data_IF_401144246876
#
_entry.id   IF_401144246876
#
_cell.length_a   1.000
_cell.length_b   1.000
_cell.length_c   1.000
_cell.angle_alpha   90.00
_cell.angle_beta   90.00
_cell.angle_gamma   90.00
#
_symmetry.space_group_name_H-M   'P 1'
#
loop_
_entity.id
_entity.type
_entity.pdbx_description
1 polymer ?
#
# COMPACT_ATOMS: atom_id res chain seq x y z
N UNK A 1 -4.90 -13.95 10.75
CA UNK A 1 -4.68 -13.93 9.30
C UNK A 1 -5.80 -13.64 8.40
N UNK A 2 -5.18 -12.69 7.03
CA UNK A 2 -6.66 -12.51 6.42
C UNK A 2 -6.91 -13.60 5.76
N UNK A 3 -8.20 -13.93 5.24
CA UNK A 3 -9.09 -15.10 4.97
C UNK A 3 -8.59 -15.78 3.68
N UNK A 4 -8.90 -17.07 3.36
CA UNK A 4 -8.45 -17.51 1.94
C UNK A 4 -9.13 -16.44 0.61
N UNK A 5 -8.28 -16.48 -0.28
CA UNK A 5 -8.19 -16.00 -1.48
C UNK A 5 -9.26 -16.52 -2.25
N UNK A 6 -10.23 -15.44 -2.94
CA UNK A 6 -11.19 -15.66 -3.62
C UNK A 6 -11.14 -15.45 -5.41
N UNK A 7 -11.80 -16.02 -6.08
CA UNK A 7 -11.45 -15.42 -7.46
C UNK A 7 -13.14 -15.78 -7.88
N UNK A 8 -13.59 -14.33 -8.51
CA UNK A 8 -12.78 -13.32 -8.50
C UNK A 8 -12.43 -12.66 -7.51
N UNK A 9 -11.74 -12.00 -7.51
CA UNK A 9 -10.87 -10.64 -6.18
C UNK A 9 -12.11 -9.88 -5.40
N UNK A 10 -12.00 -9.32 -4.66
CA UNK A 10 -13.16 -8.54 -3.61
C UNK A 10 -12.27 -7.67 -2.83
N UNK A 11 -13.16 -6.67 -2.97
CA UNK A 11 -12.28 -5.27 -2.58
C UNK A 11 -12.49 -4.84 -1.04
N UNK A 12 -11.60 -4.20 -0.67
CA UNK A 12 -12.29 -3.20 0.71
C UNK A 12 -11.63 -1.39 0.21
N UNK A 13 -12.65 -1.13 0.58
CA UNK A 13 -12.38 0.24 -0.04
C UNK A 13 -12.08 1.23 1.26
N UNK A 14 -11.13 2.14 0.73
CA UNK A 14 -10.34 2.88 2.03
C UNK A 14 -10.85 4.60 1.31
N UNK A 15 -11.81 5.33 2.59
CA UNK A 15 -11.60 6.67 1.77
C UNK A 15 -10.79 7.47 2.69
N UNK A 16 -9.68 8.04 1.55
CA UNK A 16 -8.54 9.08 2.59
C UNK A 16 -9.49 10.70 2.32
N UNK A 17 -10.33 11.13 3.65
CA UNK A 17 -10.30 12.72 3.36
C UNK A 17 -9.21 13.37 3.50
N UNK A 18 -9.29 14.92 2.71
CA UNK A 18 -8.57 15.48 3.17
C UNK A 18 -9.15 17.28 2.72
N UNK A 19 -8.61 18.38 3.04
CA UNK A 19 -9.05 19.48 2.42
C UNK A 19 -8.07 20.23 1.46
N UNK A 20 -8.51 20.83 0.37
CA UNK A 20 -7.99 21.32 -0.58
C UNK A 20 -8.49 22.69 -0.76
N UNK A 21 -8.30 23.68 -0.55
CA UNK A 21 -8.19 25.17 -0.71
C UNK A 21 -9.83 25.18 -0.24
N UNK A 22 -9.71 25.14 1.17
CA UNK A 22 -11.11 24.85 2.46
C UNK A 22 -12.19 24.19 1.73
N UNK A 23 -12.16 23.54 0.43
CA UNK A 23 -13.00 22.41 0.22
C UNK A 23 -12.53 20.89 0.68
N UNK A 24 -13.40 20.10 1.04
CA UNK A 24 -13.54 18.61 1.55
C UNK A 24 -13.33 17.81 0.19
N UNK A 25 -12.58 17.12 0.09
CA UNK A 25 -12.18 16.07 -0.54
C UNK A 25 -11.97 14.84 -0.69
N UNK A 26 -11.61 13.64 -1.03
CA UNK A 26 -11.57 12.26 -1.09
C UNK A 26 -11.07 11.38 -2.17
N UNK A 27 -9.96 10.69 -1.43
CA UNK A 27 -9.52 9.89 -2.31
C UNK A 27 -10.00 8.26 -2.09
N UNK A 28 -10.32 7.65 -2.86
CA UNK A 28 -10.57 5.88 -2.27
C UNK A 28 -9.91 5.17 -2.71
N UNK A 29 -9.15 4.29 -1.64
CA UNK A 29 -8.15 3.01 -2.63
C UNK A 29 -8.69 1.60 -2.42
N UNK A 30 -8.69 1.36 -3.18
CA UNK A 30 -9.36 -0.13 -3.67
C UNK A 30 -8.30 -1.23 -3.19
N UNK A 31 -8.35 -1.83 -1.97
CA UNK A 31 -7.22 -3.31 -1.95
C UNK A 31 -8.18 -4.02 -1.49
N UNK A 32 -7.04 -5.33 -2.32
CA UNK A 32 -7.13 -6.68 -2.75
C UNK A 32 -7.95 -7.16 -1.38
N UNK A 33 -9.22 -7.91 -1.10
CA UNK A 33 -9.12 -8.42 0.04
C UNK A 33 -8.12 -10.21 0.34
N UNK A 34 -7.52 -10.45 -1.11
CA UNK A 34 -6.99 -12.03 -0.92
C UNK A 34 -5.34 -11.37 0.10
N UNK A 35 -4.82 -10.20 -0.53
CA UNK A 35 -3.49 -9.73 0.31
C UNK A 35 -3.16 -8.30 1.09
N UNK A 36 -4.32 -7.74 0.76
CA UNK A 36 -4.74 -6.14 1.27
C UNK A 36 -3.71 -5.47 0.17
N UNK A 37 -2.88 -5.56 -0.87
CA UNK A 37 -2.31 -4.81 -2.20
C UNK A 37 -3.44 -3.39 -2.40
N UNK A 38 -3.06 -2.46 -2.67
CA UNK A 38 -3.60 -1.72 -3.25
C UNK A 38 -3.64 -1.90 -5.11
N UNK A 39 -5.12 -1.83 -5.55
CA UNK A 39 -5.29 -2.65 -7.04
C UNK A 39 -5.71 -1.37 -7.16
N UNK A 40 -5.90 -0.28 -7.24
CA UNK A 40 -6.83 1.32 -7.81
C UNK A 40 -6.75 2.16 -6.50
N UNK A 41 -7.07 3.14 -7.05
CA UNK A 41 -7.54 4.40 -6.39
C UNK A 41 -8.44 5.16 -7.44
N UNK A 42 -9.73 5.90 -6.81
CA UNK A 42 -10.27 6.74 -7.31
C UNK A 42 -10.17 8.31 -6.91
N UNK A 43 -10.73 8.95 -7.87
CA UNK A 43 -10.97 10.61 -7.40
C UNK A 43 -11.78 11.50 -7.86
N UNK A 44 -12.03 12.63 -8.43
CA UNK A 44 -12.82 13.31 -9.27
C UNK A 44 -12.12 13.89 -10.10
N UNK A 45 -12.45 14.16 -11.11
CA UNK A 45 -12.35 14.76 -12.15
C UNK A 45 -13.53 15.62 -12.97
N UNK A 46 -13.63 16.80 -13.45
CA UNK A 46 -14.42 17.46 -13.83
C UNK A 46 -16.22 17.32 -13.43
N UNK A 47 -15.93 16.78 -12.20
CA UNK A 47 -17.48 16.64 -11.58
C UNK A 47 -17.82 14.85 -11.40
N UNK A 48 -17.10 14.45 -12.22
CA UNK A 48 -17.24 12.78 -12.52
C UNK A 48 -16.40 12.23 -11.12
N UNK A 49 -16.81 10.93 -11.06
CA UNK A 49 -15.96 9.48 -10.15
C UNK A 49 -14.78 9.08 -11.18
N UNK A 50 -13.53 9.46 -10.82
CA UNK A 50 -12.50 8.90 -12.17
C UNK A 50 -11.73 7.88 -11.22
N UNK A 51 -11.82 6.37 -11.94
CA UNK A 51 -10.73 5.54 -11.22
C UNK A 51 -9.76 5.16 -12.02
N UNK A 52 -8.58 4.32 -11.12
CA UNK A 52 -7.63 4.44 -11.61
C UNK A 52 -6.82 3.51 -11.22
N UNK A 53 -6.43 2.13 -12.24
CA UNK A 53 -5.95 0.84 -11.93
C UNK A 53 -4.97 0.58 -12.52
N UNK A 54 -4.39 -0.46 -11.78
CA UNK A 54 -2.62 -1.08 -12.21
C UNK A 54 -3.49 -2.22 -13.40
N UNK A 55 -2.96 -2.03 -14.22
CA UNK A 55 -3.15 -2.86 -15.63
C UNK A 55 -3.29 -4.15 -15.10
N UNK A 56 -3.06 -5.04 -14.12
CA UNK A 56 -3.48 -5.90 -14.00
C UNK A 56 -4.49 -6.45 -13.52
N UNK A 57 -5.24 -5.38 -13.31
CA UNK A 57 -6.84 -5.67 -13.41
C UNK A 57 -7.56 -5.84 -14.59
N UNK A 58 -7.18 -6.09 -15.72
CA UNK A 58 -7.79 -5.98 -17.22
C UNK A 58 -8.90 -4.65 -17.27
N UNK A 59 -9.10 -3.60 -16.71
CA UNK A 59 -10.22 -2.58 -16.78
C UNK A 59 -10.02 -2.22 -18.20
N UNK A 60 -11.55 -2.49 -18.34
CA UNK A 60 -11.15 -2.05 -20.30
C UNK A 60 -12.41 -1.42 -19.93
N UNK A 61 -13.49 -1.35 -19.66
CA UNK A 61 -14.89 -0.80 -19.84
C UNK A 61 -15.05 -0.40 -18.09
N UNK A 62 -16.39 0.51 -18.59
CA UNK A 62 -16.90 1.42 -17.36
C UNK A 62 -17.69 0.03 -16.10
N UNK A 63 -18.09 -0.70 -16.92
CA UNK A 63 -18.98 -2.21 -16.22
C UNK A 63 -17.87 -2.77 -15.33
N UNK A 64 -16.44 -2.65 -15.72
CA UNK A 64 -15.71 -3.39 -15.38
C UNK A 64 -14.95 -3.12 -14.21
N UNK A 65 -14.79 -1.32 -14.34
CA UNK A 65 -14.32 -0.28 -13.48
C UNK A 65 -15.79 -0.29 -12.58
N UNK A 66 -16.37 -0.23 -12.30
CA UNK A 66 -18.10 -0.78 -11.24
C UNK A 66 -17.81 -1.89 -10.56
N UNK A 67 -16.96 -2.69 -11.20
CA UNK A 67 -17.10 -3.75 -9.68
C UNK A 67 -15.78 -3.64 -8.88
N UNK A 68 -14.97 -2.55 -8.79
CA UNK A 68 -14.00 -2.22 -8.43
C UNK A 68 -14.23 -0.70 -7.23
N UNK A 69 -14.58 0.05 -7.98
CA UNK A 69 -15.70 1.50 -7.38
C UNK A 69 -17.01 1.54 -7.65
N UNK A 70 -17.88 1.82 -6.92
CA UNK A 70 -19.38 1.85 -7.17
C UNK A 70 -18.96 3.29 -8.27
N UNK A 71 -20.25 3.32 -8.62
CA UNK A 71 -20.75 4.99 -9.97
C UNK A 71 -19.34 5.56 -10.67
N UNK A 72 -18.29 4.57 -10.63
CA UNK A 72 -17.55 5.20 -11.28
C UNK A 72 -18.11 5.72 -12.89
N UNK A 73 -17.21 6.92 -13.71
CA UNK A 73 -17.64 7.39 -14.88
C UNK A 73 -16.63 7.64 -15.91
N UNK A 74 -15.67 7.83 -15.70
CA UNK A 74 -14.49 7.44 -16.21
C UNK A 74 -13.32 6.90 -15.27
N UNK A 75 -12.32 6.07 -16.23
CA UNK A 75 -11.37 4.95 -15.99
C UNK A 75 -9.88 5.75 -16.69
N UNK A 76 -9.14 4.98 -16.21
CA UNK A 76 -7.71 5.41 -16.37
C UNK A 76 -6.69 3.82 -15.93
N UNK A 77 -6.00 3.63 -16.82
CA UNK A 77 -4.84 2.56 -16.40
C UNK A 77 -4.03 3.02 -16.37
N UNK A 78 -3.22 2.88 -14.92
CA UNK A 78 -1.94 3.75 -14.67
C UNK A 78 -1.02 2.54 -14.91
N UNK A 79 0.08 3.58 -16.24
CA UNK A 79 0.88 3.54 -16.80
C UNK A 79 1.58 2.46 -16.34
N UNK A 80 2.48 2.27 -15.11
CA UNK A 80 3.08 1.17 -14.81
C UNK A 80 2.50 0.55 -13.73
N UNK A 81 3.51 -0.47 -13.60
CA UNK A 81 2.80 -2.10 -12.37
C UNK A 81 2.84 -1.85 -11.33
N UNK A 82 1.80 -2.43 -10.36
CA UNK A 82 2.07 -2.37 -8.83
C UNK A 82 3.10 -2.77 -7.96
N UNK A 83 4.47 -3.25 -8.56
CA UNK A 83 5.24 -3.52 -7.90
C UNK A 83 6.35 -2.40 -7.28
N UNK A 84 6.07 -2.32 -5.98
CA UNK A 84 7.42 -1.26 -5.20
C UNK A 84 8.55 -0.75 -6.24
N UNK A 85 9.03 -1.78 -7.06
CA UNK A 85 9.93 -1.59 -7.75
C UNK A 85 10.09 -0.37 -9.01
N UNK A 86 8.48 -0.95 -9.58
CA UNK A 86 7.93 0.43 -10.72
C UNK A 86 7.26 1.16 -10.36
N UNK A 87 6.82 1.31 -8.60
CA UNK A 87 6.06 2.66 -8.01
C UNK A 87 7.62 3.61 -8.03
N UNK A 88 8.50 3.15 -7.53
CA UNK A 88 9.57 3.82 -6.99
C UNK A 88 10.49 4.21 -8.05
N UNK A 89 10.30 3.43 -8.82
CA UNK A 89 10.83 4.41 -10.16
C UNK A 89 10.38 5.56 -11.00
N UNK A 90 8.92 5.52 -10.89
CA UNK A 90 8.48 6.39 -11.39
C UNK A 90 8.06 7.84 -10.21
N UNK A 91 8.22 7.35 -8.74
CA UNK A 91 7.98 8.35 -8.02
C UNK A 91 9.40 9.19 -8.19
N UNK A 92 10.68 8.63 -8.91
CA UNK A 92 11.92 8.86 -8.87
C UNK A 92 12.53 9.17 -7.23
N UNK A 93 12.28 7.97 -6.31
CA UNK A 93 12.77 7.93 -5.00
C UNK A 93 12.01 6.71 -4.89
N UNK A 94 12.83 6.30 -3.73
CA UNK A 94 12.64 4.70 -2.86
C UNK A 94 11.95 4.69 -1.44
N UNK A 95 11.62 4.08 -1.37
CA UNK A 95 11.03 3.42 0.44
C UNK A 95 11.56 3.98 1.35
N UNK A 96 12.80 3.82 0.97
CA UNK A 96 14.03 4.12 2.47
C UNK A 96 14.26 5.49 2.92
N UNK A 97 14.07 6.41 1.34
CA UNK A 97 14.19 7.67 1.38
C UNK A 97 13.15 8.75 1.40
N UNK A 98 11.57 7.63 1.57
CA UNK A 98 10.31 8.78 1.06
C UNK A 98 10.29 8.33 2.77
N UNK A 99 9.80 10.10 2.94
CA UNK A 99 9.04 10.12 3.88
C UNK A 99 7.69 9.78 4.24
N UNK A 100 7.40 9.38 5.09
CA UNK A 100 6.06 9.02 5.83
C UNK A 100 5.08 10.10 6.27
N UNK A 101 4.25 10.26 6.52
CA UNK A 101 3.68 11.25 7.86
C UNK A 101 2.22 11.66 7.13
N UNK A 102 1.49 12.11 8.07
CA UNK A 102 0.13 12.95 7.69
C UNK A 102 0.10 13.93 6.60
N UNK A 103 1.08 14.75 7.32
CA UNK A 103 1.33 15.84 6.31
C UNK A 103 1.55 15.57 4.87
N UNK A 104 2.57 14.43 4.58
CA UNK A 104 3.05 14.15 3.25
C UNK A 104 1.70 13.35 3.12
N UNK A 105 1.10 12.64 3.41
CA UNK A 105 0.09 11.79 2.85
C UNK A 105 -0.98 13.22 2.43
N UNK A 106 -1.24 14.27 3.37
CA UNK A 106 -2.28 15.14 2.82
C UNK A 106 -1.58 15.56 1.80
N UNK A 107 -0.10 16.31 1.70
CA UNK A 107 0.15 17.10 0.87
C UNK A 107 0.45 15.99 -0.83
N UNK A 108 0.61 14.67 -0.71
CA UNK A 108 0.91 13.75 -2.13
C UNK A 108 -1.24 13.61 -2.53
N UNK A 109 -1.86 13.71 -1.42
CA UNK A 109 -3.43 13.50 -1.65
C UNK A 109 -4.28 14.67 -2.55
N UNK A 110 -3.51 15.97 -1.91
CA UNK A 110 -3.92 17.38 -2.52
C UNK A 110 -3.48 17.54 -3.90
N UNK A 111 -2.05 16.91 -4.43
CA UNK A 111 -1.20 16.70 -5.47
C UNK A 111 -2.04 16.02 -6.51
N UNK A 112 -2.71 14.90 -6.19
CA UNK A 112 -2.97 14.29 -7.48
C UNK A 112 -4.40 14.02 -7.57
N UNK A 113 -5.47 14.74 -6.29
CA UNK A 113 -6.74 14.79 -6.62
C UNK A 113 -7.06 16.29 -7.43
N UNK A 114 -7.78 15.36 -8.44
CA UNK A 114 -8.44 16.23 -9.91
C UNK A 114 -7.18 16.94 -10.61
N UNK A 115 -5.99 15.81 -10.69
CA UNK A 115 -5.14 16.34 -11.34
C UNK A 115 -5.33 15.86 -12.43
N UNK A 116 -4.94 16.30 -13.88
CA UNK A 116 -5.56 16.37 -15.65
C UNK A 116 -3.81 15.67 -15.60
N UNK A 117 -4.37 13.87 -16.11
CA UNK A 117 -3.45 13.13 -16.84
C UNK A 117 -2.02 13.23 -17.70
N UNK A 118 -2.57 14.74 -18.92
CA UNK A 118 -2.50 14.85 -19.77
C UNK A 118 -1.10 16.16 -18.72
N UNK A 119 -1.16 16.32 -17.84
CA UNK A 119 0.14 17.28 -16.97
C UNK A 119 1.17 16.65 -16.91
N UNK A 120 2.28 17.30 -17.88
CA UNK A 120 3.87 16.77 -17.06
C UNK A 120 4.04 16.79 -15.93
N UNK A 121 4.35 15.19 -15.36
CA UNK A 121 4.78 14.54 -14.21
C UNK A 121 3.68 14.21 -13.66
N UNK A 122 2.57 14.29 -13.89
CA UNK A 122 1.46 13.09 -13.79
C UNK A 122 1.89 11.74 -13.13
N UNK A 123 2.58 10.81 -13.85
CA UNK A 123 3.38 9.58 -13.36
C UNK A 123 3.77 9.60 -12.00
N UNK A 124 4.94 10.67 -12.16
CA UNK A 124 5.49 11.07 -10.99
C UNK A 124 4.87 11.39 -9.16
N UNK A 125 3.84 12.18 -9.77
CA UNK A 125 2.84 12.90 -8.52
C UNK A 125 2.06 11.30 -7.77
N UNK A 126 1.19 10.96 -8.89
CA UNK A 126 0.66 9.94 -9.17
C UNK A 126 1.65 8.09 -7.70
N UNK A 127 2.60 8.13 -8.71
CA UNK A 127 3.68 7.26 -8.31
C UNK A 127 4.36 7.62 -6.33
N UNK A 128 4.27 8.60 -6.40
CA UNK A 128 4.32 9.20 -4.40
C UNK A 128 3.12 9.01 -3.97
N UNK A 129 2.31 9.57 -4.69
CA UNK A 129 0.87 9.32 -3.81
C UNK A 129 0.57 8.34 -3.55
N UNK A 130 1.00 7.00 -4.32
CA UNK A 130 0.63 5.61 -3.82
C UNK A 130 1.85 5.16 -3.09
N UNK A 131 2.85 5.40 -3.22
CA UNK A 131 4.13 5.00 -2.26
C UNK A 131 3.57 5.21 -0.70
N UNK A 132 3.21 6.34 -0.60
CA UNK A 132 2.95 6.62 0.89
C UNK A 132 1.68 6.22 1.06
N UNK A 133 0.61 6.66 0.26
CA UNK A 133 -0.71 5.90 0.95
C UNK A 133 -0.58 4.12 0.86
N UNK A 134 -0.02 3.11 0.19
CA UNK A 134 0.28 2.00 0.41
C UNK A 134 1.00 1.98 1.73
N UNK A 135 2.12 2.33 1.87
CA UNK A 135 2.82 2.12 3.26
C UNK A 135 2.37 2.45 4.46
N UNK A 136 0.98 3.96 4.29
CA UNK A 136 0.46 4.35 5.54
C UNK A 136 -1.25 3.51 5.54
N UNK A 137 -1.47 2.70 4.74
CA UNK A 137 -2.56 1.81 4.90
C UNK A 137 -2.31 0.33 4.81
N UNK A 138 -1.82 -0.50 3.70
CA UNK A 138 -1.57 -1.39 3.40
C UNK A 138 -0.47 -2.14 4.42
N UNK A 139 0.56 -1.27 4.67
CA UNK A 139 1.87 -1.80 5.66
C UNK A 139 1.32 -1.71 7.18
N UNK A 140 0.77 -0.26 6.79
CA UNK A 140 0.39 -0.37 8.43
C UNK A 140 -0.50 -1.17 9.21
N UNK A 141 -1.62 -1.89 8.25
CA UNK A 141 -2.37 -3.10 8.75
C UNK A 141 -1.50 -3.96 8.83
N UNK A 142 -0.88 -4.55 7.72
CA UNK A 142 -0.06 -5.80 7.88
C UNK A 142 1.08 -5.40 9.14
N UNK A 143 1.85 -4.54 9.20
CA UNK A 143 2.69 -4.38 10.59
C UNK A 143 2.31 -3.34 11.15
N UNK A 144 2.24 -3.53 12.89
CA UNK A 144 2.29 -2.62 14.03
C UNK A 144 3.60 -1.76 13.80
N UNK A 145 4.42 -2.11 13.86
CA UNK A 145 5.76 -1.37 13.60
C UNK A 145 5.59 -0.32 12.52
N UNK A 146 4.92 -0.14 11.78
CA UNK A 146 4.80 0.59 10.39
C UNK A 146 3.97 1.56 10.98
N UNK A 147 2.60 1.24 11.20
CA UNK A 147 1.70 2.15 12.07
C UNK A 147 2.16 3.09 12.91
N UNK A 148 2.98 2.65 14.11
CA UNK A 148 3.55 3.43 14.88
C UNK A 148 4.36 4.39 14.01
N UNK A 149 4.83 3.89 13.42
CA UNK A 149 5.84 4.91 12.30
C UNK A 149 5.18 5.72 11.60
N UNK A 150 3.77 5.68 11.26
CA UNK A 150 2.85 6.33 10.11
C UNK A 150 2.44 7.41 10.69
N UNK A 151 2.43 7.27 12.42
CA UNK A 151 1.90 8.52 12.82
C UNK A 151 2.52 9.85 13.52
N UNK A 152 4.40 9.51 13.50
CA UNK A 152 4.96 10.51 12.73
C UNK A 152 5.98 10.90 11.67
N UNK A 153 6.28 11.94 11.38
CA UNK A 153 6.91 12.12 10.17
C UNK A 153 8.32 11.34 10.59
N UNK A 154 8.04 10.00 10.20
CA UNK A 154 9.51 9.45 10.54
C UNK A 154 10.63 10.04 9.41
N UNK A 155 11.86 9.64 10.32
CA UNK A 155 13.17 9.93 9.26
C UNK A 155 12.94 8.98 8.23
N UNK A 156 13.91 9.60 7.17
CA UNK A 156 14.34 8.28 6.35
C UNK A 156 15.26 7.23 7.04
N UNK A 157 15.79 6.20 6.20
CA UNK A 157 16.29 5.51 6.26
C UNK A 157 16.34 4.13 7.68
N UNK A 158 14.77 4.08 7.77
CA UNK A 158 14.19 3.18 8.83
C UNK A 158 14.32 1.61 7.95
N UNK A 159 15.36 1.23 8.45
CA UNK A 159 15.43 -0.51 7.00
C UNK A 159 14.84 -1.55 7.62
N UNK A 160 13.97 -1.75 9.05
CA UNK A 160 13.12 -2.30 9.77
C UNK A 160 12.02 -2.66 9.12
N UNK A 161 11.19 -1.36 8.56
CA UNK A 161 9.99 -0.97 7.33
C UNK A 161 10.28 -1.80 6.37
N UNK A 162 10.95 -1.77 5.54
CA UNK A 162 11.31 -2.69 4.06
C UNK A 162 11.78 -3.56 4.44
N UNK A 163 12.51 -4.10 5.41
CA UNK A 163 12.44 -5.79 5.74
C UNK A 163 11.46 -6.19 6.27
N UNK A 164 10.42 -6.01 7.26
CA UNK A 164 9.18 -6.30 7.14
C UNK A 164 8.54 -6.20 5.99
N UNK A 165 8.34 -5.43 5.09
CA UNK A 165 7.35 -5.50 3.69
C UNK A 165 8.05 -6.42 3.00
N UNK A 166 9.16 -6.25 3.12
CA UNK A 166 9.68 -7.51 1.98
C UNK A 166 9.20 -9.04 2.17
N UNK A 167 9.40 -9.12 3.30
CA UNK A 167 9.51 -10.64 4.17
C UNK A 167 8.12 -10.84 5.10
N UNK A 168 6.96 -9.80 4.40
CA UNK A 168 5.63 -10.11 5.13
C UNK A 168 5.27 -12.07 4.51
N UNK A 169 5.12 -12.46 3.43
CA UNK A 169 5.02 -13.68 2.84
C UNK A 169 5.96 -14.82 3.77
N UNK A 170 7.02 -14.70 3.96
CA UNK A 170 8.00 -15.56 4.68
C UNK A 170 7.71 -15.55 6.44
N UNK A 171 7.33 -14.37 7.09
CA UNK A 171 7.15 -14.33 7.88
C UNK A 171 4.98 -14.90 8.27
N UNK A 172 4.55 -14.77 7.68
CA UNK A 172 3.21 -15.75 7.76
C UNK A 172 3.72 -17.00 7.82
N UNK A 173 3.94 -17.56 6.56
CA UNK A 173 4.31 -19.02 6.02
C UNK A 173 4.90 -19.41 7.87
N UNK A 174 6.50 -18.91 8.21
CA UNK A 174 7.05 -19.18 9.24
C UNK A 174 6.25 -19.22 10.81
N UNK A 175 5.26 -18.61 10.83
CA UNK A 175 4.53 -18.28 12.16
C UNK A 175 3.83 -19.51 11.71
N UNK A 176 2.72 -19.98 10.70
CA UNK A 176 1.98 -20.48 10.29
C UNK A 176 2.31 -21.87 10.96
N UNK A 177 3.41 -22.23 10.40
CA UNK A 177 4.22 -23.45 10.35
C UNK A 177 5.25 -23.76 12.00
N UNK A 178 5.43 -22.89 12.73
CA UNK A 178 6.08 -22.69 13.89
C UNK A 178 5.17 -23.97 14.44
N UNK A 179 6.52 -24.74 15.12
CA UNK A 179 6.55 -25.90 16.30
C UNK A 179 6.52 -25.52 17.48
N UNK A 180 6.08 -25.18 18.34
CA UNK A 180 6.42 -25.38 19.84
C UNK A 180 6.77 -23.71 19.55
N UNK A 181 5.63 -22.54 18.93
CA UNK A 181 6.52 -21.26 18.82
C UNK A 181 7.95 -21.27 18.09
N UNK A 182 8.74 -22.34 18.15
CA UNK A 182 9.97 -22.04 17.12
C UNK A 182 9.34 -22.10 15.49
N UNK A 183 10.43 -21.10 14.83
CA UNK A 183 10.11 -20.48 13.55
C UNK A 183 11.38 -21.30 12.52
N UNK A 184 11.29 -22.16 12.05
CA UNK A 184 12.54 -22.86 11.12
C UNK A 184 11.70 -23.15 9.62
N UNK A 185 12.92 -22.85 9.09
CA UNK A 185 13.99 -21.93 8.82
C UNK A 185 13.96 -20.78 9.64
N UNK A 186 15.18 -20.45 10.18
CA UNK A 186 14.93 -18.89 10.94
C UNK A 186 15.07 -17.79 9.50
N UNK A 187 14.25 -16.37 9.77
CA UNK A 187 13.89 -15.67 9.06
C UNK A 187 14.83 -13.98 9.02
N UNK A 188 16.23 -13.93 8.12
CA UNK A 188 16.40 -12.77 8.54
C UNK A 188 15.68 -11.33 7.91
N UNK A 189 15.72 -10.50 9.15
CA UNK A 189 15.34 -9.58 8.93
C UNK A 189 16.16 -8.62 9.36
N UNK A 190 15.92 -6.92 9.63
CA UNK A 190 16.70 -6.05 9.76
C UNK A 190 16.10 -5.11 10.80
N UNK A 191 17.15 -4.86 11.69
CA UNK A 191 16.71 -3.73 12.49
C UNK A 191 16.88 -2.29 11.47
N UNK A 192 16.28 -1.27 12.95
CA UNK A 192 16.03 0.11 11.82
C UNK A 192 17.85 0.40 11.66
N UNK A 193 19.09 0.47 12.13
CA UNK A 193 20.19 0.52 11.51
C UNK A 193 20.82 -0.02 10.69
N UNK A 194 19.82 -0.92 9.91
CA UNK A 194 19.86 -2.32 9.07
C UNK A 194 20.86 -3.44 9.16
N UNK A 195 21.18 -3.22 10.63
CA UNK A 195 21.88 -5.01 11.01
C UNK A 195 21.01 -5.72 10.78
N UNK A 196 21.51 -7.39 10.53
CA UNK A 196 20.80 -8.43 10.61
C UNK A 196 19.84 -8.86 11.83
N UNK A 197 18.74 -9.22 11.79
CA UNK A 197 17.82 -9.56 12.39
C UNK A 197 17.22 -10.76 12.48
N UNK A 198 17.59 -12.09 12.98
CA UNK A 198 17.58 -13.21 12.85
C UNK A 198 16.43 -13.63 13.96
N UNK A 199 15.26 -13.92 13.12
CA UNK A 199 14.28 -14.58 13.86
C UNK A 199 13.71 -15.63 13.81
N UNK A 200 14.07 -16.39 15.50
CA UNK A 200 13.40 -17.75 15.56
C UNK A 200 12.55 -18.42 15.96
N UNK A 201 12.06 -17.63 16.47
CA UNK A 201 10.44 -17.69 17.71
C UNK A 201 9.84 -16.43 16.93
N UNK A 202 8.46 -17.10 17.10
CA UNK A 202 7.17 -16.35 16.93
C UNK A 202 7.04 -15.07 17.36
N UNK A 203 7.72 -15.24 18.96
CA UNK A 203 7.78 -14.09 20.01
C UNK A 203 8.13 -12.73 19.55
N UNK A 204 9.75 -13.26 18.43
CA UNK A 204 10.65 -12.14 18.16
C UNK A 204 9.92 -11.04 17.45
N UNK A 205 8.70 -11.77 16.66
CA UNK A 205 7.87 -10.39 15.93
C UNK A 205 6.45 -10.24 15.60
N UNK A 206 6.09 -10.73 16.94
CA UNK A 206 4.77 -10.77 17.54
C UNK A 206 4.09 -9.71 17.64
N UNK A 207 5.06 -8.77 18.48
CA UNK A 207 4.83 -7.14 18.09
C UNK A 207 4.84 -6.54 17.22
N UNK A 208 5.63 -6.67 16.15
CA UNK A 208 5.41 -5.84 14.96
C UNK A 208 4.39 -6.34 14.04
N UNK A 209 3.80 -7.36 13.92
CA UNK A 209 3.16 -7.88 13.01
C UNK A 209 1.36 -7.41 13.37
N UNK A 210 0.88 -6.83 12.83
CA UNK A 210 -0.60 -6.69 12.85
C UNK A 210 -1.31 -7.57 12.17
N UNK A 211 -1.18 -8.20 11.05
CA UNK A 211 -2.18 -8.93 9.80
C UNK A 211 -1.22 -10.30 9.14
N UNK A 212 -1.45 -11.84 9.41
CA UNK A 212 -0.70 -12.48 8.34
C UNK A 212 -1.41 -12.80 7.31
N UNK A 213 -0.65 -13.04 6.09
CA UNK A 213 -0.87 -13.69 4.90
C UNK A 213 -1.59 -14.77 5.21
N UNK A 214 -2.40 -15.47 4.15
CA UNK A 214 -3.28 -16.36 4.27
C UNK A 214 -2.38 -17.42 3.68
N UNK A 215 -2.30 -18.80 4.86
CA UNK A 215 -1.23 -19.84 4.22
C UNK A 215 -1.90 -20.92 4.16
N UNK A 216 -1.84 -21.70 2.89
CA UNK A 216 -2.96 -23.15 3.37
C UNK A 216 -2.18 -24.30 3.99
#
# INVERSE_FOLDING_TARGET
MIRAPTNPDTYILVELESKKDNNEISITLALSRNDLYVVAYADKFGGKVRGHYFKNLGISTIDEANKVFPNVQDFINITYGESYNQIESNAGTNRLSFPLGFDNLKTFTNKVYGMDTTTGGYSKTEARFLLIAIQMVAEAARFKYSQGRAIVTTAPNDHKILSLENNWGALSKGIRNAVKKVINPPITLQYPDGKPWIVTQVSDVKNDIGLLKYVK
#
